data_IF_422268131111
#
_entry.id   IF_422268131111
#
_cell.length_a   1.000
_cell.length_b   1.000
_cell.length_c   1.000
_cell.angle_alpha   90.00
_cell.angle_beta   90.00
_cell.angle_gamma   90.00
#
_symmetry.space_group_name_H-M   'P 1'
#
loop_
_entity.id
_entity.type
_entity.pdbx_description
1 polymer ?
#
# COMPACT_ATOMS: atom_id res chain seq x y z
N UNK A 1 19.50 -22.74 -5.56
CA UNK A 1 19.57 -21.36 -5.60
C UNK A 1 18.71 -20.38 -5.52
N UNK A 2 18.11 -20.13 -5.01
CA UNK A 2 16.97 -19.09 -4.40
C UNK A 2 16.71 -17.85 -5.32
N UNK A 3 16.04 -17.73 -6.37
CA UNK A 3 15.85 -16.53 -6.80
C UNK A 3 14.97 -15.44 -6.15
N UNK A 4 15.75 -14.47 -5.18
CA UNK A 4 14.82 -13.43 -4.58
C UNK A 4 13.74 -12.68 -5.66
N UNK A 5 13.07 -13.22 -5.98
CA UNK A 5 11.65 -11.65 -6.52
C UNK A 5 12.17 -10.49 -5.78
N UNK A 6 12.77 -9.39 -6.47
CA UNK A 6 12.04 -8.25 -5.38
C UNK A 6 11.14 -7.43 -5.95
N UNK A 7 10.23 -7.62 -4.83
CA UNK A 7 9.25 -6.93 -5.57
C UNK A 7 9.28 -5.16 -5.89
N UNK A 8 8.84 -4.71 -7.05
CA UNK A 8 9.06 -3.42 -7.40
C UNK A 8 7.91 -2.47 -7.16
N UNK A 9 8.04 -1.71 -5.47
CA UNK A 9 7.21 -1.05 -5.05
C UNK A 9 7.10 0.41 -5.79
N UNK A 10 5.85 0.61 -6.18
CA UNK A 10 5.71 1.89 -7.03
C UNK A 10 6.31 3.36 -6.35
N UNK A 11 7.45 3.45 -5.82
CA UNK A 11 8.36 4.51 -5.84
C UNK A 11 8.67 4.89 -6.70
N UNK A 12 9.38 6.50 -7.45
CA UNK A 12 9.84 6.66 -8.27
C UNK A 12 11.47 6.50 -7.45
N UNK A 13 11.82 6.02 -8.53
CA UNK A 13 13.22 4.99 -8.21
C UNK A 13 14.27 6.36 -7.57
N UNK A 14 14.99 6.12 -6.74
CA UNK A 14 15.74 7.09 -5.85
C UNK A 14 16.79 7.19 -6.99
N UNK A 15 17.62 8.42 -6.92
CA UNK A 15 18.38 9.17 -7.75
C UNK A 15 20.14 8.63 -6.97
N UNK A 16 21.19 8.26 -7.67
CA UNK A 16 22.18 7.94 -7.28
C UNK A 16 22.25 6.60 -7.04
N UNK A 17 21.56 5.41 -6.80
CA UNK A 17 21.49 4.30 -7.12
C UNK A 17 22.29 3.60 -8.06
N UNK A 18 23.40 3.70 -7.92
CA UNK A 18 24.24 2.43 -9.36
C UNK A 18 24.40 1.07 -8.95
N UNK A 19 24.35 0.13 -9.54
CA UNK A 19 24.63 -0.87 -9.66
C UNK A 19 25.90 -1.48 -10.47
N UNK A 20 26.06 -2.47 -10.57
CA UNK A 20 26.83 -3.50 -11.86
C UNK A 20 26.09 -4.26 -12.28
N UNK A 21 25.60 -4.30 -13.57
CA UNK A 21 24.53 -5.36 -14.60
C UNK A 21 25.71 -5.82 -15.55
N UNK A 22 25.68 -7.32 -15.73
CA UNK A 22 26.00 -8.09 -16.84
C UNK A 22 24.99 -8.02 -18.11
N UNK A 23 25.48 -7.48 -19.30
CA UNK A 23 25.02 -8.31 -20.70
C UNK A 23 25.58 -9.45 -20.95
N UNK A 24 24.44 -9.64 -22.25
CA UNK A 24 24.89 -11.49 -22.54
C UNK A 24 26.03 -11.19 -23.21
N UNK A 25 26.65 -10.76 -23.58
CA UNK A 25 28.88 -10.84 -23.64
C UNK A 25 28.87 -10.63 -23.10
N UNK A 26 28.55 -11.22 -21.71
CA UNK A 26 29.41 -10.70 -20.52
C UNK A 26 30.19 -9.38 -20.51
N UNK A 27 30.33 -8.50 -20.77
CA UNK A 27 30.21 -6.81 -20.43
C UNK A 27 29.46 -6.39 -19.30
N UNK A 28 30.14 -5.83 -18.31
CA UNK A 28 29.79 -5.51 -17.20
C UNK A 28 29.61 -3.60 -17.22
N UNK A 29 28.24 -3.41 -16.96
CA UNK A 29 28.51 -1.56 -17.18
C UNK A 29 27.54 -1.46 -15.74
N UNK A 30 27.92 -0.25 -15.31
CA UNK A 30 27.53 0.46 -14.52
C UNK A 30 25.98 1.33 -14.82
N UNK A 31 25.18 1.10 -14.11
CA UNK A 31 23.76 1.64 -14.46
C UNK A 31 22.99 1.88 -12.80
N UNK A 32 22.00 2.86 -13.13
CA UNK A 32 20.93 3.80 -12.64
C UNK A 32 19.48 3.29 -12.85
N UNK A 33 18.65 2.80 -12.00
CA UNK A 33 17.56 2.49 -12.00
C UNK A 33 16.84 3.95 -12.31
N UNK A 34 16.14 3.77 -13.27
CA UNK A 34 15.25 5.74 -14.03
C UNK A 34 14.13 5.10 -14.37
N UNK A 35 13.08 6.17 -14.31
CA UNK A 35 11.49 5.99 -15.08
C UNK A 35 10.31 5.78 -13.89
N UNK A 36 9.55 5.38 -13.92
CA UNK A 36 8.23 5.31 -13.30
C UNK A 36 7.43 3.69 -13.16
N UNK A 37 6.35 3.71 -12.36
CA UNK A 37 5.82 2.48 -12.11
C UNK A 37 5.04 2.10 -13.58
N UNK A 38 4.77 2.26 -14.63
CA UNK A 38 4.36 1.73 -16.10
C UNK A 38 5.39 1.53 -17.12
N UNK A 39 6.82 2.52 -16.91
CA UNK A 39 8.24 2.09 -17.45
C UNK A 39 9.08 2.56 -16.52
N UNK A 40 10.10 1.55 -16.13
CA UNK A 40 10.89 1.10 -16.01
C UNK A 40 12.26 0.44 -16.21
N UNK A 41 13.26 1.28 -16.27
CA UNK A 41 14.69 1.09 -17.05
C UNK A 41 15.77 1.34 -16.56
N UNK A 42 17.49 1.01 -16.66
CA UNK A 42 18.36 0.76 -16.11
C UNK A 42 19.08 1.88 -17.06
N UNK A 43 19.35 2.69 -16.52
CA UNK A 43 20.48 4.10 -17.53
C UNK A 43 21.93 3.88 -17.58
N UNK A 44 22.86 3.34 -18.09
CA UNK A 44 24.03 3.13 -17.99
C UNK A 44 24.57 4.80 -18.00
N UNK A 45 25.66 4.84 -18.03
CA UNK A 45 26.53 6.71 -17.33
C UNK A 45 26.80 6.81 -19.17
N UNK A 46 26.92 5.95 -20.00
CA UNK A 46 27.18 6.44 -21.34
C UNK A 46 25.34 6.49 -22.23
N UNK A 47 24.70 6.81 -21.06
CA UNK A 47 23.54 7.17 -21.78
C UNK A 47 22.69 5.71 -21.93
N UNK A 48 23.15 4.55 -22.52
CA UNK A 48 22.14 3.15 -23.39
C UNK A 48 21.54 3.24 -21.85
N UNK A 49 20.14 2.46 -22.34
CA UNK A 49 18.87 2.09 -21.56
C UNK A 49 18.75 0.21 -21.91
N UNK A 50 18.56 0.28 -20.93
CA UNK A 50 18.68 -1.68 -20.38
C UNK A 50 17.80 -2.46 -19.68
N UNK A 51 17.21 -2.96 -20.27
CA UNK A 51 16.12 -4.20 -19.37
C UNK A 51 16.90 -5.13 -19.00
N UNK A 52 16.91 -6.21 -17.99
CA UNK A 52 17.02 -7.41 -17.65
C UNK A 52 15.41 -8.28 -18.53
N UNK A 53 16.34 -9.14 -19.22
CA UNK A 53 15.75 -10.13 -19.69
C UNK A 53 15.44 -11.29 -18.83
N UNK A 54 13.85 -11.55 -18.19
CA UNK A 54 13.58 -12.54 -17.23
C UNK A 54 13.95 -14.38 -17.71
N UNK A 55 14.58 -14.37 -19.02
CA UNK A 55 14.60 -15.85 -19.09
C UNK A 55 16.15 -16.43 -19.05
N UNK A 56 16.68 -15.04 -19.43
CA UNK A 56 18.42 -15.05 -19.45
C UNK A 56 18.94 -14.94 -18.08
N UNK A 57 18.29 -13.80 -17.54
CA UNK A 57 19.13 -12.64 -16.55
C UNK A 57 19.83 -11.90 -16.49
N UNK A 58 20.23 -11.57 -17.94
CA UNK A 58 20.83 -10.79 -18.27
C UNK A 58 20.72 -9.26 -18.92
N UNK A 59 21.26 -8.61 -19.08
CA UNK A 59 20.77 -7.27 -19.12
C UNK A 59 20.96 -6.50 -21.04
N UNK A 60 20.35 -6.32 -21.44
CA UNK A 60 19.57 -6.06 -22.81
C UNK A 60 19.25 -4.99 -23.34
N UNK A 61 19.54 -4.17 -24.23
CA UNK A 61 19.29 -2.91 -24.96
C UNK A 61 17.50 -2.77 -24.50
N UNK A 62 17.02 -1.70 -24.31
CA UNK A 62 15.24 -1.32 -24.25
C UNK A 62 15.18 -1.05 -25.44
N UNK A 63 14.08 -1.49 -25.95
CA UNK A 63 12.76 -0.97 -26.76
C UNK A 63 11.94 -0.07 -26.58
N UNK A 64 12.88 1.16 -26.02
CA UNK A 64 12.28 2.24 -25.77
C UNK A 64 10.78 2.87 -26.33
N UNK A 65 11.03 2.74 -27.75
CA UNK A 65 9.76 2.61 -28.31
C UNK A 65 8.31 1.90 -27.73
N UNK A 66 8.64 0.74 -27.84
CA UNK A 66 7.33 -0.71 -27.13
C UNK A 66 7.00 -0.42 -25.82
N UNK A 67 8.23 0.04 -24.80
CA UNK A 67 8.34 0.24 -23.56
C UNK A 67 7.01 1.51 -23.15
N UNK A 68 7.30 2.53 -23.99
CA UNK A 68 6.57 3.62 -24.28
C UNK A 68 4.97 3.25 -24.12
N UNK A 69 4.87 2.64 -25.75
CA UNK A 69 3.94 2.47 -26.34
C UNK A 69 3.39 1.63 -25.48
N UNK A 70 3.33 0.63 -24.44
CA UNK A 70 2.91 -0.16 -23.45
C UNK A 70 2.91 0.46 -22.58
N UNK A 71 3.38 1.38 -21.79
CA UNK A 71 3.65 2.43 -20.24
C UNK A 71 2.03 3.29 -20.93
N UNK A 72 1.80 3.93 -21.85
CA UNK A 72 0.58 4.49 -22.10
C UNK A 72 -0.89 3.65 -22.69
N UNK A 73 -0.66 2.72 -22.97
CA UNK A 73 -1.95 2.15 -23.12
C UNK A 73 -2.14 1.66 -21.00
N UNK A 74 -1.17 1.33 -20.69
CA UNK A 74 -1.39 0.56 -19.15
C UNK A 74 -1.75 2.16 -18.42
N UNK A 75 -0.86 3.19 -18.71
CA UNK A 75 -1.66 4.82 -17.77
C UNK A 75 -3.33 4.65 -18.38
N UNK A 76 -3.52 4.39 -19.75
CA UNK A 76 -4.94 4.85 -20.36
C UNK A 76 -6.07 3.89 -19.78
N UNK A 77 -5.46 2.41 -19.37
CA UNK A 77 -5.98 1.70 -18.90
C UNK A 77 -6.60 1.84 -17.01
N UNK A 78 -4.91 2.80 -16.75
CA UNK A 78 -5.61 2.74 -15.20
C UNK A 78 -6.56 4.13 -14.83
N UNK A 79 -6.56 4.77 -16.10
CA UNK A 79 -7.79 6.23 -15.85
C UNK A 79 -9.01 5.74 -16.30
N UNK A 80 -9.34 4.71 -17.12
CA UNK A 80 -10.24 4.38 -17.39
C UNK A 80 -10.84 3.60 -16.34
N UNK A 81 -9.69 2.96 -15.20
CA UNK A 81 -10.06 1.85 -13.89
C UNK A 81 -11.01 2.76 -12.88
N UNK A 82 -9.79 4.43 -13.12
CA UNK A 82 -10.46 5.03 -11.88
C UNK A 82 -11.43 5.84 -12.03
N UNK A 83 -11.63 5.91 -13.83
CA UNK A 83 -13.31 6.51 -14.02
C UNK A 83 -14.16 5.65 -13.98
N UNK A 84 -13.88 4.63 -13.99
CA UNK A 84 -15.38 3.02 -14.18
C UNK A 84 -15.19 3.45 -12.21
N UNK A 85 -14.08 3.23 -11.67
CA UNK A 85 -14.97 3.46 -9.81
C UNK A 85 -15.02 4.16 -9.25
N UNK A 86 -15.61 6.05 -10.15
CA UNK A 86 -16.14 6.87 -9.73
C UNK A 86 -17.81 6.67 -10.47
N UNK A 87 -17.85 5.48 -11.23
CA UNK A 87 -19.46 5.37 -11.71
C UNK A 87 -20.11 4.07 -10.49
N UNK A 88 -18.62 3.51 -10.40
CA UNK A 88 -19.62 1.97 -9.76
C UNK A 88 -19.75 2.24 -8.08
N UNK A 89 -19.98 3.55 -6.99
CA UNK A 89 -19.66 3.91 -5.71
C UNK A 89 -18.79 4.86 -6.28
N UNK A 90 -19.10 6.05 -6.30
CA UNK A 90 -19.29 7.27 -5.89
C UNK A 90 -19.69 6.98 -4.49
N UNK A 91 -18.32 7.59 -4.05
CA UNK A 91 -18.18 7.07 -2.31
C UNK A 91 -19.41 8.38 -1.99
N UNK A 92 -20.45 7.69 -1.83
CA UNK A 92 -21.41 9.04 -2.00
C UNK A 92 -21.91 9.49 -2.73
N UNK A 93 -23.26 9.30 -3.29
CA UNK A 93 -23.52 9.97 -4.75
C UNK A 93 -23.62 11.47 -4.53
N UNK A 94 -23.72 12.25 -3.93
CA UNK A 94 -23.27 13.31 -3.98
C UNK A 94 -21.86 14.06 -3.06
N UNK A 95 -21.39 14.02 -3.74
CA UNK A 95 -19.53 14.28 -3.25
C UNK A 95 -19.87 15.32 -2.23
N UNK A 96 -20.28 15.13 -1.07
CA UNK A 96 -20.03 16.44 0.02
C UNK A 96 -18.09 16.20 0.43
N UNK A 97 -17.71 17.16 0.23
CA UNK A 97 -16.60 17.14 0.77
C UNK A 97 -15.86 16.32 1.92
N UNK A 98 -15.39 15.52 2.35
CA UNK A 98 -14.79 14.51 3.73
C UNK A 98 -14.46 16.01 4.61
N UNK A 99 -15.85 16.98 5.34
CA UNK A 99 -15.27 18.18 6.04
C UNK A 99 -16.10 17.83 7.57
N UNK A 100 -15.40 18.23 8.47
CA UNK A 100 -15.92 17.99 9.88
C UNK A 100 -15.13 16.84 10.50
N UNK A 101 -15.71 16.74 11.70
CA UNK A 101 -14.98 15.81 12.07
C UNK A 101 -15.69 14.09 11.88
N UNK A 102 -15.38 12.97 11.69
CA UNK A 102 -15.50 11.72 11.24
C UNK A 102 -14.69 10.51 12.30
N UNK A 103 -15.69 10.05 12.75
CA UNK A 103 -14.99 8.35 13.02
C UNK A 103 -14.41 7.49 12.41
N UNK A 104 -13.61 7.13 12.98
CA UNK A 104 -12.72 5.78 12.06
C UNK A 104 -12.64 4.35 13.19
N UNK A 105 -12.42 3.47 12.70
CA UNK A 105 -12.26 2.73 13.26
C UNK A 105 -11.12 1.78 13.46
N UNK A 106 -10.01 1.43 13.81
CA UNK A 106 -8.80 1.00 13.79
C UNK A 106 -8.68 -0.67 14.85
N UNK A 107 -8.81 -1.47 14.36
CA UNK A 107 -8.67 -2.92 14.67
C UNK A 107 -7.54 -3.94 14.76
N UNK A 108 -6.69 -3.66 16.35
CA UNK A 108 -5.88 -4.17 16.25
C UNK A 108 -5.78 -5.70 15.90
N UNK A 109 -5.08 -6.20 15.27
CA UNK A 109 -4.97 -7.95 14.87
C UNK A 109 -3.55 -8.27 15.35
N UNK A 110 -3.96 -9.53 15.97
CA UNK A 110 -2.73 -10.18 15.97
C UNK A 110 -2.96 -12.03 15.70
N UNK A 111 -1.88 -12.30 15.29
CA UNK A 111 -2.57 -13.97 14.62
C UNK A 111 -2.01 -15.25 15.32
N UNK A 112 -2.24 -16.25 15.34
CA UNK A 112 -2.53 -17.46 16.51
C UNK A 112 -0.84 -17.55 17.05
N UNK A 113 0.06 -17.48 16.13
CA UNK A 113 1.36 -17.71 16.12
C UNK A 113 2.22 -16.49 16.40
N UNK A 114 1.38 -15.52 15.39
CA UNK A 114 2.13 -14.00 16.03
C UNK A 114 1.26 -12.53 17.23
N UNK A 115 2.27 -12.57 18.12
CA UNK A 115 1.60 -11.49 19.03
C UNK A 115 2.20 -10.15 18.65
N UNK A 116 1.25 -9.26 19.55
CA UNK A 116 1.91 -7.72 19.70
C UNK A 116 3.30 -7.95 20.75
N UNK A 117 3.94 -7.21 20.89
CA UNK A 117 5.37 -7.13 22.03
C UNK A 117 3.99 -6.12 22.84
N UNK A 118 4.92 -6.05 24.04
CA UNK A 118 4.15 -5.97 25.50
C UNK A 118 4.05 -4.62 25.83
N UNK A 119 4.79 -3.62 24.95
CA UNK A 119 4.81 -2.25 25.21
C UNK A 119 3.64 -2.10 24.04
N UNK A 120 3.28 -2.66 23.29
CA UNK A 120 2.51 -2.10 21.64
C UNK A 120 0.97 -2.64 22.60
N UNK A 121 0.83 -1.62 23.05
CA UNK A 121 -0.39 -1.57 23.40
C UNK A 121 -1.67 -0.72 23.20
N UNK A 122 -3.19 -1.24 23.39
CA UNK A 122 -3.88 -0.52 23.19
C UNK A 122 -4.15 1.17 23.01
N UNK A 123 -3.60 1.32 24.25
CA UNK A 123 -3.81 2.88 24.90
C UNK A 123 -2.26 3.63 24.30
N UNK A 124 -1.23 3.07 23.52
CA UNK A 124 -0.05 3.61 22.58
C UNK A 124 -0.79 3.79 21.73
N UNK A 125 -1.70 2.59 20.49
CA UNK A 125 -2.38 3.25 19.74
C UNK A 125 -3.87 3.97 19.24
N UNK A 126 -4.29 4.27 20.68
CA UNK A 126 -5.27 5.32 20.65
C UNK A 126 -4.55 6.58 20.86
N UNK A 127 -3.08 6.66 21.06
CA UNK A 127 -2.57 7.82 21.27
C UNK A 127 -2.20 8.52 20.08
N UNK A 128 -0.86 7.63 19.26
CA UNK A 128 -0.54 7.51 17.93
C UNK A 128 -1.62 8.14 16.99
N UNK A 129 -3.01 7.40 17.44
CA UNK A 129 -4.35 7.81 16.58
C UNK A 129 -4.98 9.13 16.42
N UNK A 130 -5.10 9.33 18.23
CA UNK A 130 -5.74 10.85 18.13
C UNK A 130 -5.03 11.68 19.04
N UNK A 131 -4.07 11.53 19.90
CA UNK A 131 -3.42 12.41 20.55
C UNK A 131 -2.45 13.47 19.71
N UNK A 132 -3.33 14.82 20.14
CA UNK A 132 -2.82 16.09 19.55
C UNK A 132 -1.02 16.21 19.64
N UNK A 133 -0.57 16.68 18.78
CA UNK A 133 1.07 16.79 18.74
C UNK A 133 1.56 15.40 19.31
N UNK A 134 1.13 14.48 19.32
CA UNK A 134 2.44 13.45 19.36
C UNK A 134 3.53 12.70 19.16
N UNK A 135 4.82 12.93 19.90
CA UNK A 135 6.20 12.92 19.31
C UNK A 135 6.67 11.58 19.55
N UNK A 136 6.53 10.37 20.28
CA UNK A 136 6.87 9.76 20.61
C UNK A 136 7.03 8.51 19.52
N UNK A 137 8.14 7.54 19.26
CA UNK A 137 8.66 6.42 18.40
C UNK A 137 8.71 7.41 17.26
N UNK A 138 9.56 8.67 17.10
CA UNK A 138 9.55 9.11 16.11
C UNK A 138 8.67 9.61 15.25
N UNK A 139 7.23 9.51 15.62
CA UNK A 139 6.28 9.81 15.07
C UNK A 139 6.35 12.01 15.41
N UNK A 140 5.74 12.37 14.06
CA UNK A 140 5.73 14.02 13.97
C UNK A 140 4.18 14.55 14.18
N UNK A 141 3.74 13.95 15.07
CA UNK A 141 2.03 14.31 15.38
C UNK A 141 1.15 13.07 15.08
N UNK A 142 -0.42 13.31 15.08
CA UNK A 142 -0.86 11.75 15.84
C UNK A 142 -1.60 11.72 13.75
N UNK A 143 -1.77 10.49 13.46
CA UNK A 143 -3.00 10.40 12.71
C UNK A 143 -4.22 11.10 12.47
N UNK A 144 -5.06 11.98 13.43
CA UNK A 144 -5.57 12.83 13.46
C UNK A 144 -4.92 14.32 12.92
N UNK A 145 -4.14 14.53 13.58
CA UNK A 145 -3.07 15.72 13.23
C UNK A 145 -2.79 15.46 11.77
N UNK A 146 -2.14 14.78 11.11
CA UNK A 146 -2.40 14.64 10.00
C UNK A 146 -3.23 15.15 8.77
N UNK A 147 -4.36 14.24 9.19
CA UNK A 147 -5.90 14.86 8.47
C UNK A 147 -5.96 15.86 8.61
N UNK A 148 -6.05 15.93 9.93
CA UNK A 148 -6.37 17.90 10.25
C UNK A 148 -5.21 19.06 9.18
N UNK A 149 -3.76 18.78 9.39
CA UNK A 149 -3.14 19.43 8.30
C UNK A 149 -3.23 19.34 6.92
N UNK A 150 -3.31 17.87 6.56
CA UNK A 150 -3.55 18.03 4.80
C UNK A 150 -5.03 18.79 4.48
N UNK A 151 -6.32 18.90 5.63
CA UNK A 151 -7.51 19.62 4.72
C UNK A 151 -7.17 20.85 5.24
N UNK A 152 -6.02 21.41 5.87
CA UNK A 152 -6.02 22.74 6.32
C UNK A 152 -7.30 23.02 7.57
N UNK A 153 -7.55 22.28 8.25
CA UNK A 153 -8.39 22.03 9.12
C UNK A 153 -10.04 21.96 8.94
N UNK A 154 -9.75 21.48 7.87
CA UNK A 154 -11.73 21.34 7.10
C UNK A 154 -11.88 19.35 7.67
N UNK A 155 -11.21 18.71 8.09
CA UNK A 155 -11.13 17.85 8.13
C UNK A 155 -10.60 16.73 9.36
N UNK A 156 -11.04 16.24 10.05
CA UNK A 156 -10.63 15.71 10.97
C UNK A 156 -11.63 14.46 11.20
N UNK A 157 -10.44 13.03 11.75
CA UNK A 157 -10.75 11.56 12.62
C UNK A 157 -10.72 11.62 13.97
N UNK A 158 -11.72 11.17 14.21
CA UNK A 158 -11.51 10.50 15.45
C UNK A 158 -11.55 9.07 15.66
N UNK A 159 -10.36 8.37 16.22
CA UNK A 159 -10.43 6.72 16.06
C UNK A 159 -10.82 6.34 17.15
N UNK A 160 -11.58 4.98 17.43
CA UNK A 160 -11.65 4.39 18.03
C UNK A 160 -10.82 3.16 17.88
N UNK A 161 -10.42 2.98 19.05
CA UNK A 161 -8.78 1.45 18.33
C UNK A 161 -10.40 0.15 19.43
N UNK A 162 -9.87 -0.82 18.82
CA UNK A 162 -10.38 -1.92 18.75
C UNK A 162 -9.38 -3.23 19.08
N UNK A 163 -9.84 -4.51 20.11
CA UNK A 163 -8.73 -5.37 19.98
C UNK A 163 -7.43 -4.89 21.22
N UNK A 164 -6.77 -5.74 21.17
CA UNK A 164 -6.44 -6.32 20.44
C UNK A 164 -6.89 -7.81 19.74
N UNK A 165 -7.41 -8.24 18.59
CA UNK A 165 -8.05 -9.14 18.57
C UNK A 165 -6.95 -10.79 18.24
N UNK A 166 -7.42 -11.87 18.60
CA UNK A 166 -6.66 -12.82 18.01
C UNK A 166 -7.27 -13.91 16.85
N UNK A 167 -6.70 -13.50 15.56
CA UNK A 167 -7.32 -14.01 14.44
C UNK A 167 -7.12 -16.08 14.14
N UNK A 168 -7.65 -16.16 13.58
CA UNK A 168 -7.74 -17.79 13.90
C UNK A 168 -6.48 -18.44 13.20
N UNK A 169 -5.92 -17.76 12.11
CA UNK A 169 -5.11 -18.21 11.41
C UNK A 169 -3.54 -17.70 12.02
N UNK A 170 -2.33 -18.20 11.19
CA UNK A 170 -1.34 -17.91 11.75
C UNK A 170 -0.74 -16.69 10.78
N UNK A 171 0.23 -15.87 11.10
CA UNK A 171 0.84 -14.83 10.24
C UNK A 171 0.87 -15.43 8.60
N UNK A 172 1.48 -16.67 8.39
CA UNK A 172 1.77 -17.29 6.83
C UNK A 172 0.71 -17.33 6.00
N UNK A 173 -0.44 -17.80 7.03
CA UNK A 173 -2.05 -17.93 6.18
C UNK A 173 -2.42 -16.97 5.63
N UNK A 174 -2.57 -16.07 5.85
CA UNK A 174 -3.14 -14.20 5.74
C UNK A 174 -1.94 -14.04 4.71
N UNK A 175 -0.60 -13.98 4.52
CA UNK A 175 0.30 -13.97 3.71
C UNK A 175 0.21 -14.63 2.31
N UNK A 176 -0.80 -15.73 2.29
CA UNK A 176 -0.33 -16.22 1.19
C UNK A 176 -0.65 -15.81 0.07
N UNK A 177 -0.17 -16.09 -0.96
CA UNK A 177 -0.22 -15.91 -2.70
C UNK A 177 -1.54 -16.24 -3.46
N UNK A 178 -3.08 -16.14 -3.85
CA UNK A 178 -3.77 -16.28 -4.33
C UNK A 178 -3.23 -17.16 -5.75
N UNK A 179 -3.40 -17.95 -6.19
CA UNK A 179 -3.17 -19.02 -7.28
C UNK A 179 -1.60 -18.69 -7.89
N UNK A 180 -0.25 -18.89 -6.95
CA UNK A 180 0.99 -19.17 -7.19
C UNK A 180 1.71 -17.86 -7.53
N UNK A 181 0.54 -16.78 -7.71
CA UNK A 181 0.93 -15.11 -8.03
C UNK A 181 1.03 -14.32 -6.80
N UNK A 182 2.35 -13.51 -6.68
CA UNK A 182 1.97 -12.38 -5.42
C UNK A 182 0.67 -11.38 -5.45
N UNK A 183 -0.47 -12.10 -5.72
CA UNK A 183 -1.47 -11.76 -5.01
C UNK A 183 -2.37 -12.21 -3.89
N UNK A 184 -2.20 -11.48 -2.86
CA UNK A 184 -2.42 -11.42 -1.26
C UNK A 184 -3.84 -11.30 -1.20
N UNK A 185 -4.75 -10.71 -1.97
CA UNK A 185 -5.72 -10.07 -2.38
C UNK A 185 -6.80 -10.66 -1.59
N UNK A 186 -7.31 -12.19 -1.78
CA UNK A 186 -7.99 -13.00 -1.42
C UNK A 186 -7.65 -13.23 0.50
N UNK A 187 -6.68 -13.48 0.37
CA UNK A 187 -6.30 -14.29 2.16
C UNK A 187 -5.97 -12.99 2.84
N UNK A 188 -6.03 -11.66 2.16
CA UNK A 188 -6.51 -10.43 2.93
C UNK A 188 -7.71 -9.88 3.26
N UNK A 189 -8.38 -10.33 2.82
CA UNK A 189 -10.08 -10.46 2.89
C UNK A 189 -10.41 -11.02 3.64
N UNK A 190 -9.77 -11.99 3.88
CA UNK A 190 -10.33 -12.97 4.74
C UNK A 190 -9.49 -12.56 6.16
N UNK A 191 -8.94 -12.21 6.47
CA UNK A 191 -8.31 -11.15 7.51
C UNK A 191 -8.98 -10.31 8.26
N UNK A 192 -9.18 -9.33 7.13
CA UNK A 192 -10.47 -8.36 7.15
C UNK A 192 -11.84 -8.67 8.12
N UNK A 193 -12.53 -9.59 6.79
CA UNK A 193 -13.51 -10.79 7.31
C UNK A 193 -13.61 -10.82 8.98
N UNK A 194 -12.10 -11.86 9.55
CA UNK A 194 -11.94 -12.40 10.35
C UNK A 194 -12.20 -11.51 11.70
N UNK A 195 -11.19 -10.12 10.80
CA UNK A 195 -11.05 -8.87 12.36
C UNK A 195 -12.22 -8.63 12.53
N UNK A 196 -13.08 -7.96 11.59
CA UNK A 196 -14.85 -7.63 11.72
C UNK A 196 -15.67 -8.46 12.67
N UNK A 197 -15.79 -9.88 12.42
CA UNK A 197 -16.25 -10.81 13.24
C UNK A 197 -15.38 -10.89 14.26
N UNK A 198 -14.35 -10.68 15.01
CA UNK A 198 -14.38 -10.93 16.25
C UNK A 198 -14.34 -9.52 16.74
N UNK A 199 -14.60 -8.19 16.56
CA UNK A 199 -15.40 -7.49 17.31
C UNK A 199 -16.72 -6.66 16.82
N UNK A 200 -17.15 -7.62 16.29
CA UNK A 200 -18.50 -7.29 16.03
C UNK A 200 -19.51 -7.08 17.20
N UNK A 201 -19.54 -8.12 18.30
CA UNK A 201 -20.28 -7.88 19.54
C UNK A 201 -20.03 -6.59 20.43
N UNK A 202 -18.86 -5.78 19.88
CA UNK A 202 -18.45 -4.83 21.02
C UNK A 202 -18.62 -3.73 20.17
N UNK A 203 -18.42 -3.57 18.70
CA UNK A 203 -18.26 -2.27 17.96
C UNK A 203 -20.20 -2.45 17.15
N UNK A 204 -20.85 -1.03 17.35
CA UNK A 204 -21.27 -0.77 16.72
C UNK A 204 -20.91 -0.35 15.24
N UNK A 205 -20.57 -0.78 14.11
CA UNK A 205 -20.16 0.04 12.79
C UNK A 205 -21.16 1.03 12.05
N UNK A 206 -22.55 1.13 12.67
CA UNK A 206 -23.06 2.06 11.89
C UNK A 206 -22.82 3.59 12.50
N UNK A 207 -21.86 3.58 13.42
CA UNK A 207 -21.25 4.44 13.98
C UNK A 207 -20.34 5.43 12.97
N UNK A 208 -19.83 4.65 12.07
CA UNK A 208 -18.67 5.08 10.85
C UNK A 208 -19.24 4.72 9.51
N UNK A 209 -20.61 4.71 9.47
CA UNK A 209 -21.55 5.03 8.13
C UNK A 209 -21.42 6.78 7.71
N UNK A 210 -20.67 7.10 7.41
CA UNK A 210 -20.33 8.86 7.12
C UNK A 210 -21.90 9.16 6.66
N UNK A 211 -22.05 8.81 5.47
CA UNK A 211 -23.23 9.36 5.04
C UNK A 211 -24.06 8.30 4.87
N UNK A 212 -24.39 7.97 5.95
CA UNK A 212 -25.64 7.29 6.32
C UNK A 212 -26.73 6.59 5.52
N UNK A 213 -26.39 5.54 4.48
CA UNK A 213 -26.54 5.02 3.28
C UNK A 213 -26.78 3.51 3.41
N UNK A 214 -26.24 2.88 5.15
CA UNK A 214 -26.33 1.57 5.83
C UNK A 214 -25.33 0.59 5.21
N UNK A 215 -23.89 1.31 4.71
CA UNK A 215 -23.10 0.69 4.41
C UNK A 215 -21.92 1.13 4.95
N UNK A 216 -21.03 0.44 5.64
CA UNK A 216 -19.46 0.65 6.23
C UNK A 216 -18.04 0.17 5.53
#
# INVERSE_FOLDING_TARGET
>A
MALMSTLVLAVPAKRGMWKTVKMADGTEVRVELRGDEFCSYWQAADGRKLVQNNTTGFYELADMKAMTERADQMRQSARRSKNNIQTRGSLGGDHQPYVGMKKGLIILVQFADTKFWADHTPALYQRIANEEGFKELDFNGSVKDYFKAQSYGQFELDFDIAGPVTLPNGYAYYGKPTNGQNDNNTALGEMVMDACKAVDESIDFTNYDWDGDGEV
#
